data_IF_462596055811
#
_entry.id   IF_462596055811
#
_cell.length_a   1.000
_cell.length_b   1.000
_cell.length_c   1.000
_cell.angle_alpha   90.00
_cell.angle_beta   90.00
_cell.angle_gamma   90.00
#
_symmetry.space_group_name_H-M   'P 1'
#
loop_
_entity.id
_entity.type
_entity.pdbx_description
1 polymer ?
#
# COMPACT_ATOMS: atom_id res chain seq x y z
N UNK A 1 -24.87 -11.59 -7.88
CA UNK A 1 -24.23 -11.54 -9.08
C UNK A 1 -23.74 -13.17 -9.31
N UNK A 2 -23.14 -14.03 -8.65
CA UNK A 2 -23.22 -15.50 -8.68
C UNK A 2 -24.30 -16.60 -8.63
N UNK A 3 -25.99 -15.71 -8.28
CA UNK A 3 -27.05 -16.25 -8.59
C UNK A 3 -27.77 -16.19 -10.06
N UNK A 4 -27.14 -15.00 -10.25
CA UNK A 4 -27.70 -14.74 -11.99
C UNK A 4 -27.19 -15.18 -12.76
N UNK A 5 -25.50 -15.86 -12.58
CA UNK A 5 -24.81 -16.35 -13.50
C UNK A 5 -24.56 -17.42 -13.22
N UNK A 6 -24.95 -18.51 -12.37
CA UNK A 6 -24.63 -19.63 -11.44
C UNK A 6 -24.52 -20.60 -13.00
N UNK A 7 -25.47 -20.70 -14.09
CA UNK A 7 -25.71 -21.50 -15.28
C UNK A 7 -24.70 -21.48 -16.11
N UNK A 8 -24.35 -20.13 -16.26
CA UNK A 8 -23.61 -19.49 -17.63
C UNK A 8 -21.66 -19.69 -16.97
N UNK A 9 -21.57 -20.02 -15.74
CA UNK A 9 -20.03 -20.25 -15.76
C UNK A 9 -19.66 -21.31 -15.79
N UNK A 10 -18.54 -21.47 -16.76
CA UNK A 10 -18.02 -22.14 -17.46
C UNK A 10 -16.96 -22.48 -16.75
N UNK A 11 -16.18 -22.06 -16.17
CA UNK A 11 -14.77 -21.86 -15.09
C UNK A 11 -14.80 -20.58 -14.24
N UNK A 12 -14.50 -21.12 -12.91
CA UNK A 12 -13.90 -20.08 -11.70
C UNK A 12 -13.23 -20.14 -11.41
N UNK A 13 -12.24 -19.32 -11.63
CA UNK A 13 -10.83 -18.87 -10.77
C UNK A 13 -10.76 -17.44 -9.50
N UNK A 14 -10.62 -17.71 -8.63
CA UNK A 14 -11.01 -17.26 -7.30
C UNK A 14 -9.20 -16.82 -6.91
N UNK A 15 -9.41 -15.55 -6.23
CA UNK A 15 -8.40 -14.51 -5.55
C UNK A 15 -7.45 -15.76 -4.68
N UNK A 16 -7.96 -16.95 -4.18
CA UNK A 16 -7.84 -17.53 -3.28
C UNK A 16 -6.86 -18.62 -4.03
N UNK A 17 -7.48 -19.07 -4.97
CA UNK A 17 -6.77 -19.94 -6.02
C UNK A 17 -5.62 -19.48 -6.65
N UNK A 18 -5.72 -18.09 -6.95
CA UNK A 18 -4.39 -17.08 -7.53
C UNK A 18 -3.65 -17.17 -6.76
N UNK A 19 -3.19 -17.00 -5.45
CA UNK A 19 -2.97 -16.48 -4.46
C UNK A 19 -1.99 -17.96 -4.36
N UNK A 20 -2.71 -19.08 -4.03
CA UNK A 20 -2.38 -20.59 -3.58
C UNK A 20 -1.63 -21.18 -4.89
N UNK A 21 -1.47 -20.82 -6.05
CA UNK A 21 -0.72 -21.00 -7.18
C UNK A 21 0.42 -20.37 -7.26
N UNK A 22 0.70 -19.17 -6.81
CA UNK A 22 1.66 -18.14 -6.45
C UNK A 22 2.04 -16.87 -7.47
N UNK A 23 0.59 -16.83 -8.30
CA UNK A 23 0.52 -16.13 -9.14
C UNK A 23 0.43 -14.64 -8.67
N UNK A 24 0.06 -14.18 -7.53
CA UNK A 24 -0.21 -12.64 -6.81
C UNK A 24 0.53 -12.49 -5.24
N UNK A 25 0.40 -12.26 -5.48
CA UNK A 25 1.19 -11.53 -3.64
C UNK A 25 0.06 -12.01 -2.88
N UNK A 26 0.63 -12.11 -1.60
CA UNK A 26 -0.61 -12.52 -0.54
C UNK A 26 -1.32 -11.27 -0.19
N UNK A 27 -2.25 -11.24 -0.24
CA UNK A 27 -3.54 -10.49 0.10
C UNK A 27 -3.75 -10.76 1.67
N UNK A 28 -3.52 -10.04 2.79
CA UNK A 28 -3.70 -9.96 4.03
C UNK A 28 -4.75 -8.90 4.39
N UNK A 29 -5.63 -8.77 4.95
CA UNK A 29 -6.54 -7.96 5.43
C UNK A 29 -6.29 -7.72 7.24
N UNK A 30 -5.60 -6.75 7.33
CA UNK A 30 -5.10 -6.59 8.78
C UNK A 30 -6.48 -5.19 9.22
N UNK A 31 -6.70 -5.65 10.42
CA UNK A 31 -7.87 -5.06 10.99
C UNK A 31 -7.52 -4.36 12.88
N UNK A 32 -7.36 -3.30 13.01
CA UNK A 32 -6.75 -2.43 13.98
C UNK A 32 -8.33 -1.91 14.61
N UNK A 33 -7.61 -1.91 15.92
CA UNK A 33 -9.04 -0.73 16.65
C UNK A 33 -7.89 0.84 16.84
N UNK A 34 -6.93 0.94 16.27
CA UNK A 34 -5.97 2.08 16.39
C UNK A 34 -6.66 3.69 15.80
N UNK A 35 -6.21 4.43 16.12
CA UNK A 35 -5.92 5.82 15.68
C UNK A 35 -5.79 5.52 14.06
N UNK A 36 -6.27 6.68 13.25
CA UNK A 36 -5.50 6.83 11.84
C UNK A 36 -3.98 6.99 12.02
N UNK A 37 -3.46 7.83 13.00
CA UNK A 37 -1.83 8.23 12.89
C UNK A 37 -1.02 6.85 13.30
N UNK A 38 -1.74 5.74 14.79
CA UNK A 38 -1.03 4.77 14.78
C UNK A 38 -1.32 4.01 13.21
N UNK A 39 -1.87 3.88 12.89
CA UNK A 39 -2.50 2.72 11.35
C UNK A 39 -1.37 3.45 9.84
N UNK A 40 -0.97 4.46 10.20
CA UNK A 40 0.02 5.35 9.27
C UNK A 40 1.20 5.11 9.65
N UNK A 41 1.37 5.13 10.62
CA UNK A 41 3.08 4.72 11.00
C UNK A 41 2.95 3.43 11.24
N UNK A 42 2.14 2.51 11.38
CA UNK A 42 2.43 1.31 11.01
C UNK A 42 2.50 1.11 9.82
N UNK A 43 1.93 1.12 8.58
CA UNK A 43 2.33 1.26 7.71
C UNK A 43 3.25 1.86 7.03
N UNK A 44 3.72 2.63 7.54
CA UNK A 44 5.33 3.28 7.20
C UNK A 44 6.09 2.31 7.30
N UNK A 45 6.21 1.64 8.95
CA UNK A 45 7.33 0.94 9.53
C UNK A 45 7.36 -0.41 8.93
N UNK A 46 6.02 -0.93 7.92
CA UNK A 46 5.91 -2.30 7.53
C UNK A 46 6.07 -1.98 6.01
N UNK A 47 5.76 -1.22 5.23
CA UNK A 47 6.69 -0.65 4.27
C UNK A 47 7.82 -0.84 4.05
N UNK A 48 8.78 -0.02 5.45
CA UNK A 48 9.81 -0.12 5.11
C UNK A 48 11.10 -1.61 5.15
N UNK A 49 9.97 -1.87 6.65
CA UNK A 49 10.35 -2.99 6.54
C UNK A 49 10.54 -4.55 5.38
N UNK A 50 9.58 -4.41 4.97
CA UNK A 50 9.57 -5.12 3.41
C UNK A 50 11.00 -5.14 2.46
N UNK A 51 10.81 -3.43 2.88
CA UNK A 51 12.02 -2.99 1.67
C UNK A 51 12.89 -3.65 2.07
N UNK A 52 13.80 -3.27 3.60
CA UNK A 52 14.93 -3.67 4.22
C UNK A 52 14.82 -5.43 4.08
N UNK A 53 13.98 -6.02 4.65
CA UNK A 53 13.90 -7.73 4.49
C UNK A 53 14.35 -8.34 2.97
N UNK A 54 13.69 -7.39 2.24
CA UNK A 54 13.76 -7.76 0.79
C UNK A 54 15.42 -7.79 0.20
N UNK A 55 16.05 -6.49 0.43
CA UNK A 55 17.08 -6.54 0.37
C UNK A 55 18.06 -7.26 0.81
N UNK A 56 18.07 -7.60 2.05
CA UNK A 56 18.89 -8.05 3.34
C UNK A 56 18.88 -9.54 3.07
N UNK A 57 17.72 -10.15 3.03
CA UNK A 57 17.60 -11.37 2.71
C UNK A 57 17.76 -12.14 1.30
N UNK A 58 17.17 -11.41 0.93
CA UNK A 58 17.24 -11.79 -0.87
C UNK A 58 17.95 -11.15 -1.96
N UNK A 59 18.35 -9.91 -1.39
CA UNK A 59 19.50 -9.10 -2.51
C UNK A 59 18.51 -8.46 -3.58
N UNK A 60 17.18 -7.95 -3.16
CA UNK A 60 16.09 -7.81 -4.28
C UNK A 60 15.78 -6.08 -3.46
N UNK A 61 16.08 -5.42 -4.32
CA UNK A 61 15.05 -4.03 -4.15
C UNK A 61 13.88 -4.21 -4.74
N UNK A 62 13.13 -3.57 -3.56
CA UNK A 62 11.59 -3.10 -3.97
C UNK A 62 11.37 -1.94 -3.68
N UNK A 63 10.30 -1.02 -4.24
CA UNK A 63 10.21 0.24 -3.86
C UNK A 63 8.21 0.09 -3.22
N UNK A 64 7.75 -0.51 -2.32
CA UNK A 64 7.03 -0.95 -1.53
C UNK A 64 5.85 0.97 -1.91
N UNK A 65 4.34 0.89 -2.29
CA UNK A 65 3.80 2.23 -2.38
C UNK A 65 2.91 1.75 -1.37
N UNK A 66 2.45 2.97 -0.74
CA UNK A 66 1.44 3.20 -0.15
C UNK A 66 0.18 3.82 -0.78
N UNK A 67 -1.00 3.49 -0.52
CA UNK A 67 -2.03 4.10 -0.86
C UNK A 67 -2.92 4.40 0.43
N UNK A 68 -3.04 5.88 1.12
CA UNK A 68 -3.87 6.17 1.76
C UNK A 68 -5.39 6.48 0.68
N UNK A 69 -6.65 5.84 1.34
CA UNK A 69 -7.73 5.97 0.68
C UNK A 69 -8.40 6.56 1.37
N UNK A 70 -9.20 7.77 1.29
CA UNK A 70 -10.34 8.89 1.58
C UNK A 70 -11.40 8.82 1.29
N UNK A 71 -12.82 8.71 1.73
CA UNK A 71 -14.02 9.39 1.02
C UNK A 71 -14.70 10.53 0.86
N UNK A 72 -13.76 11.42 0.78
CA UNK A 72 -13.65 12.59 0.64
C UNK A 72 -12.48 13.50 0.55
N UNK A 73 -12.17 14.60 -0.40
CA UNK A 73 -11.17 15.53 -0.62
C UNK A 73 -10.49 15.79 0.00
N UNK A 74 -11.19 16.71 1.32
CA UNK A 74 -11.00 17.46 2.35
C UNK A 74 -10.53 16.65 3.46
N UNK A 75 -10.74 14.90 3.97
CA UNK A 75 -10.60 14.47 4.76
C UNK A 75 -9.28 13.81 4.04
N UNK A 76 -8.96 13.70 2.87
CA UNK A 76 -7.52 13.42 2.15
C UNK A 76 -6.74 14.28 2.60
N UNK A 77 -6.61 15.49 2.55
CA UNK A 77 -5.74 16.85 2.98
C UNK A 77 -5.66 16.83 3.95
N UNK A 78 -6.66 16.59 5.48
CA UNK A 78 -6.34 16.38 6.54
C UNK A 78 -5.63 15.36 7.07
N UNK A 79 -5.25 13.87 6.17
CA UNK A 79 -4.66 13.02 6.84
C UNK A 79 -3.72 13.22 6.21
N UNK A 80 -3.11 13.97 5.05
CA UNK A 80 -1.83 14.18 4.66
C UNK A 80 -1.37 15.27 5.34
N UNK A 81 -1.90 15.78 5.94
CA UNK A 81 -1.46 16.57 6.47
C UNK A 81 -0.66 15.77 8.08
N UNK A 82 -1.92 15.31 8.63
CA UNK A 82 -1.29 14.41 9.87
C UNK A 82 -0.32 13.37 9.70
N UNK A 83 0.12 13.15 8.66
CA UNK A 83 1.01 12.15 8.02
C UNK A 83 1.88 13.21 8.01
N UNK A 84 2.10 14.42 7.50
CA UNK A 84 3.71 15.24 7.24
C UNK A 84 3.90 15.48 8.99
N UNK A 85 2.83 15.57 9.76
CA UNK A 85 2.95 16.20 11.32
C UNK A 85 3.76 14.55 11.88
N UNK A 86 3.09 13.63 11.86
CA UNK A 86 3.87 12.61 12.34
C UNK A 86 5.28 12.13 12.01
N UNK A 87 5.46 12.06 10.88
CA UNK A 87 6.85 11.26 10.21
C UNK A 87 7.10 13.16 10.54
N UNK A 88 7.47 13.95 10.98
CA UNK A 88 8.50 15.41 11.39
C UNK A 88 8.42 15.06 12.26
N UNK A 89 7.99 15.24 13.33
CA UNK A 89 7.91 15.13 14.76
C UNK A 89 7.95 13.81 15.58
N UNK A 90 8.30 12.39 14.33
CA UNK A 90 8.91 11.23 14.87
C UNK A 90 9.93 11.52 15.72
N UNK A 91 10.37 10.94 16.86
CA UNK A 91 11.37 10.48 17.64
C UNK A 91 11.93 9.42 17.77
N UNK A 92 13.05 9.07 18.81
CA UNK A 92 13.57 8.02 18.96
C UNK A 92 12.66 7.34 20.29
N UNK A 93 12.45 8.50 20.79
CA UNK A 93 11.70 7.96 22.25
C UNK A 93 10.04 7.66 21.92
N UNK A 94 9.76 8.28 20.88
CA UNK A 94 8.05 7.89 20.59
C UNK A 94 8.26 6.83 19.51
N UNK A 95 8.92 6.60 19.15
CA UNK A 95 9.30 5.24 17.78
C UNK A 95 9.11 4.26 19.03
N UNK A 96 10.27 4.08 19.72
CA UNK A 96 10.61 3.24 20.73
C UNK A 96 9.35 2.80 21.40
N UNK A 97 8.45 3.95 22.23
CA UNK A 97 6.69 3.59 22.75
C UNK A 97 5.84 3.15 21.91
N UNK A 98 5.88 3.21 20.62
CA UNK A 98 5.23 3.03 19.73
C UNK A 98 5.41 1.49 19.74
N UNK A 99 6.18 1.21 19.32
CA UNK A 99 7.02 -0.12 18.65
C UNK A 99 6.27 -1.23 20.37
N UNK A 100 6.95 -0.65 21.32
CA UNK A 100 6.32 -1.34 22.48
C UNK A 100 5.16 -1.75 22.78
N UNK A 101 4.39 -0.83 22.54
CA UNK A 101 2.47 -0.40 22.74
C UNK A 101 1.89 -1.35 21.66
N UNK A 102 2.26 -1.55 20.61
CA UNK A 102 1.55 -1.76 19.23
C UNK A 102 2.37 -3.53 19.55
N UNK A 103 3.58 -3.99 19.88
CA UNK A 103 3.58 -5.37 19.95
C UNK A 103 2.75 -5.98 21.01
N UNK A 104 2.79 -5.28 21.76
CA UNK A 104 1.65 -5.21 23.11
C UNK A 104 0.26 -6.26 22.92
N UNK A 105 -0.17 -5.11 21.59
CA UNK A 105 -1.23 -5.20 21.24
C UNK A 105 -1.92 -6.19 19.98
N UNK A 106 -1.06 -6.37 19.20
CA UNK A 106 -1.44 -6.95 18.20
C UNK A 106 -1.23 -8.69 18.32
N UNK A 107 -1.94 -9.20 17.97
CA UNK A 107 -1.99 -11.00 18.61
C UNK A 107 -1.86 -11.34 17.29
N UNK A 108 -1.02 -12.82 17.31
CA UNK A 108 -0.24 -13.12 16.05
C UNK A 108 -1.38 -13.79 15.29
N UNK A 109 -2.85 -13.95 15.56
CA UNK A 109 -4.03 -13.93 14.33
C UNK A 109 -4.33 -12.88 13.69
N UNK A 110 -3.94 -11.33 14.43
CA UNK A 110 -4.33 -10.52 13.70
C UNK A 110 -3.32 -9.97 12.35
N UNK A 111 -2.04 -10.07 12.87
CA UNK A 111 -0.83 -9.95 11.63
C UNK A 111 0.59 -10.11 12.64
N UNK A 112 0.90 -11.69 12.11
CA UNK A 112 2.32 -12.11 12.28
C UNK A 112 3.45 -11.20 11.71
N UNK A 113 2.58 -10.49 10.59
CA UNK A 113 3.83 -9.60 9.72
C UNK A 113 3.89 -8.26 10.23
N UNK A 114 3.37 -7.83 11.05
CA UNK A 114 2.80 -6.63 11.39
C UNK A 114 4.42 -7.13 13.06
N UNK A 115 4.12 -7.95 13.79
CA UNK A 115 4.74 -8.13 14.61
C UNK A 115 6.45 -8.45 14.02
N UNK A 116 6.49 -9.18 13.78
CA UNK A 116 7.81 -9.10 12.72
C UNK A 116 8.72 -8.29 12.61
N UNK A 117 8.00 -7.19 12.08
CA UNK A 117 8.49 -5.69 11.46
C UNK A 117 8.55 -5.26 13.01
N UNK A 118 7.50 -5.30 14.11
CA UNK A 118 8.02 -4.55 15.35
C UNK A 118 8.75 -5.13 15.84
N UNK A 119 9.27 -6.29 16.20
CA UNK A 119 10.23 -7.10 16.36
C UNK A 119 11.68 -6.60 16.05
N UNK A 120 11.76 -6.39 14.45
CA UNK A 120 12.90 -6.23 13.75
C UNK A 120 13.34 -4.79 14.26
N UNK A 121 12.33 -3.79 14.28
CA UNK A 121 12.96 -2.88 14.69
C UNK A 121 13.45 -2.47 16.14
N UNK A 122 13.07 -3.25 17.16
CA UNK A 122 13.05 -3.12 18.27
C UNK A 122 14.83 -3.98 18.59
N UNK A 123 14.60 -4.62 17.79
CA UNK A 123 16.22 -5.79 17.75
C UNK A 123 17.32 -4.54 17.28
N UNK A 124 16.94 -3.35 16.43
CA UNK A 124 17.98 -2.92 16.08
C UNK A 124 18.88 -1.98 17.24
N UNK A 125 19.99 -2.00 17.07
CA UNK A 125 21.02 -1.27 18.30
C UNK A 125 20.66 0.26 18.10
N UNK A 126 20.49 1.06 16.78
CA UNK A 126 20.50 2.42 16.89
C UNK A 126 19.51 2.83 16.07
N UNK A 127 18.22 2.74 16.59
CA UNK A 127 16.88 3.34 15.97
C UNK A 127 16.72 5.06 15.66
N UNK A 128 18.29 5.80 15.48
CA UNK A 128 17.95 6.67 15.48
C UNK A 128 18.37 7.12 13.70
N UNK A 129 18.96 5.92 13.32
CA UNK A 129 19.30 5.66 11.96
C UNK A 129 18.04 5.42 11.46
N UNK A 130 17.23 4.58 12.07
CA UNK A 130 15.95 4.09 11.80
C UNK A 130 14.93 5.50 10.98
N UNK A 131 14.83 5.82 12.88
CA UNK A 131 14.00 7.63 12.59
C UNK A 131 14.76 8.25 11.32
N UNK A 132 15.71 8.62 11.39
CA UNK A 132 16.69 9.34 9.87
C UNK A 132 16.12 9.27 8.85
N UNK A 133 15.95 7.77 8.22
CA UNK A 133 15.57 6.62 7.42
C UNK A 133 14.03 7.24 6.86
N UNK A 134 13.43 6.62 8.15
CA UNK A 134 11.51 6.90 7.67
C UNK A 134 11.73 8.01 7.49
N UNK A 135 12.10 9.24 7.92
CA UNK A 135 12.00 11.06 7.73
C UNK A 135 12.49 11.70 5.92
N UNK A 136 13.24 10.45 5.73
CA UNK A 136 14.13 10.76 4.39
C UNK A 136 13.13 9.74 3.28
N UNK A 137 12.83 8.89 3.51
CA UNK A 137 12.11 8.12 2.85
C UNK A 137 10.33 8.40 2.63
N UNK A 138 10.21 9.31 3.46
CA UNK A 138 8.59 9.60 3.83
C UNK A 138 8.17 11.48 4.15
N UNK A 139 9.32 12.01 3.08
CA UNK A 139 9.39 13.23 2.96
C UNK A 139 8.21 13.81 2.42
N UNK A 140 7.53 15.32 2.26
CA UNK A 140 6.92 15.85 1.78
C UNK A 140 7.30 15.06 -0.19
N UNK A 141 8.20 15.38 -0.18
CA UNK A 141 8.89 15.09 -1.72
C UNK A 141 8.44 14.05 -2.00
N UNK A 142 8.23 12.68 -0.81
CA UNK A 142 7.83 11.60 -1.85
C UNK A 142 6.72 11.08 -1.23
N UNK A 143 5.41 11.93 -1.47
CA UNK A 143 3.88 11.74 -1.22
C UNK A 143 3.53 12.87 -2.55
N UNK A 144 2.54 12.26 -2.74
CA UNK A 144 1.66 12.33 -4.22
C UNK A 144 0.41 12.17 -3.77
N UNK A 145 -0.52 13.89 -3.85
CA UNK A 145 -1.81 13.95 -3.41
C UNK A 145 -2.29 13.59 -5.07
N UNK A 146 -3.14 12.76 -5.38
CA UNK A 146 -4.09 12.39 -6.38
C UNK A 146 -5.63 12.32 -6.06
N UNK A 147 -6.08 13.90 -5.40
CA UNK A 147 -7.47 14.38 -5.33
C UNK A 147 -7.54 15.36 -6.19
N UNK A 148 -8.94 14.63 -7.40
CA UNK A 148 -9.60 15.71 -8.14
C UNK A 148 -9.23 17.30 -7.62
N UNK A 149 -8.87 18.52 -7.91
CA UNK A 149 -9.34 19.43 -7.80
C UNK A 149 -10.54 19.77 -8.63
N UNK A 150 -11.47 19.77 -7.72
CA UNK A 150 -12.78 20.74 -8.32
C UNK A 150 -13.64 20.05 -9.22
N UNK A 151 -15.37 19.70 -8.60
CA UNK A 151 -15.87 19.16 -9.93
C UNK A 151 -16.70 20.06 -10.89
N UNK A 152 -15.85 21.15 -10.77
CA UNK A 152 -15.79 22.23 -12.11
C UNK A 152 -14.82 22.22 -13.23
N UNK A 153 -13.90 21.63 -13.27
CA UNK A 153 -13.06 21.08 -14.65
C UNK A 153 -13.20 19.67 -14.39
N UNK A 154 -13.48 18.90 -15.85
CA UNK A 154 -13.73 17.64 -15.46
C UNK A 154 -11.77 16.92 -14.70
N UNK A 155 -11.85 16.63 -13.80
CA UNK A 155 -11.03 15.50 -13.06
C UNK A 155 -9.59 15.63 -13.68
N UNK A 156 -8.46 16.10 -14.49
CA UNK A 156 -7.61 16.27 -14.34
C UNK A 156 -6.78 16.56 -13.72
N UNK A 157 -5.82 15.76 -12.97
CA UNK A 157 -4.84 15.73 -12.19
C UNK A 157 -4.17 16.73 -12.86
N UNK A 158 -3.07 17.56 -13.06
CA UNK A 158 -1.93 18.37 -13.68
C UNK A 158 -1.34 17.16 -14.32
N UNK A 159 -1.02 17.28 -15.28
CA UNK A 159 -0.26 15.89 -16.34
C UNK A 159 0.72 15.71 -16.05
N UNK A 160 1.45 16.48 -15.24
CA UNK A 160 2.18 15.80 -14.40
C UNK A 160 2.23 14.86 -12.95
N UNK A 161 1.63 15.12 -12.55
CA UNK A 161 0.97 14.27 -11.53
C UNK A 161 -0.29 13.39 -12.21
N UNK A 162 -0.86 12.84 -12.97
CA UNK A 162 -1.53 11.63 -13.87
C UNK A 162 -0.21 10.95 -14.29
N UNK A 163 1.21 11.02 -15.11
CA UNK A 163 2.26 10.71 -15.51
C UNK A 163 2.67 10.12 -14.06
N UNK A 164 3.27 10.62 -13.08
CA UNK A 164 3.70 10.48 -11.84
C UNK A 164 3.10 9.19 -11.15
N UNK A 165 1.93 9.39 -11.33
CA UNK A 165 0.58 8.51 -10.46
C UNK A 165 0.70 6.76 -11.22
N UNK A 166 0.65 7.22 -12.86
CA UNK A 166 0.98 5.91 -13.77
C UNK A 166 2.55 5.34 -14.03
N UNK A 167 3.14 6.14 -13.54
CA UNK A 167 4.91 5.79 -13.15
C UNK A 167 5.15 5.39 -11.58
N UNK A 168 5.03 4.62 -11.15
CA UNK A 168 5.20 4.73 -9.79
C UNK A 168 6.44 3.33 -9.33
N UNK A 169 5.92 2.57 -10.69
CA UNK A 169 6.74 1.71 -10.35
C UNK A 169 8.57 2.05 -10.79
N UNK A 170 8.85 2.90 -11.78
CA UNK A 170 9.87 3.22 -12.46
C UNK A 170 10.73 3.77 -11.20
N UNK A 171 11.94 3.24 -11.65
CA UNK A 171 13.12 3.58 -10.75
C UNK A 171 13.45 5.58 -10.43
N UNK A 172 12.84 6.12 -11.34
CA UNK A 172 13.37 7.59 -11.27
C UNK A 172 12.02 8.39 -10.24
N UNK A 173 11.04 7.20 -10.33
CA UNK A 173 9.72 8.23 -9.69
C UNK A 173 10.18 8.03 -8.27
N UNK A 174 9.88 8.99 -7.36
CA UNK A 174 10.44 8.43 -6.31
C UNK A 174 9.36 8.70 -4.90
N UNK A 175 8.05 8.74 -5.33
CA UNK A 175 6.80 9.15 -4.57
C UNK A 175 6.81 7.12 -3.94
N UNK A 176 6.45 7.54 -2.85
CA UNK A 176 6.12 6.15 -2.10
C UNK A 176 5.12 6.16 -1.19
N UNK A 177 3.74 7.52 -1.26
CA UNK A 177 2.90 7.66 -0.54
C UNK A 177 1.45 8.23 -1.42
N UNK A 178 1.01 7.67 -1.50
CA UNK A 178 -0.55 8.47 -2.66
C UNK A 178 -1.37 8.64 -1.87
N UNK A 179 -2.01 9.83 -1.82
CA UNK A 179 -3.07 10.01 -1.11
C UNK A 179 -4.38 10.17 -2.13
N UNK A 180 -5.45 9.40 -2.01
CA UNK A 180 -6.51 9.46 -3.00
C UNK A 180 -8.06 9.29 -2.19
N UNK A 181 -8.73 10.00 -3.01
CA UNK A 181 -10.36 9.51 -2.94
C UNK A 181 -10.84 8.51 -4.03
N UNK A 182 -11.43 8.03 -3.56
CA UNK A 182 -12.44 7.20 -3.99
C UNK A 182 -12.29 6.52 -5.44
N UNK A 183 -12.11 7.70 -6.46
CA UNK A 183 -12.03 7.90 -7.98
C UNK A 183 -11.01 7.08 -8.75
N UNK A 184 -9.64 6.62 -7.89
CA UNK A 184 -8.57 6.30 -8.19
C UNK A 184 -8.60 5.20 -9.23
N UNK A 185 -9.85 4.25 -9.22
CA UNK A 185 -10.04 2.94 -9.59
C UNK A 185 -10.01 2.49 -11.21
N UNK A 186 -10.62 3.52 -12.28
CA UNK A 186 -10.47 2.99 -13.19
C UNK A 186 -9.64 3.95 -13.78
N UNK A 187 -8.54 2.89 -15.01
CA UNK A 187 -7.36 2.82 -15.00
C UNK A 187 -5.79 2.70 -14.70
N UNK A 188 -5.74 3.17 -13.55
CA UNK A 188 -4.58 3.25 -12.45
C UNK A 188 -4.05 1.52 -12.39
N UNK A 189 -2.87 1.45 -13.05
CA UNK A 189 -2.55 0.13 -12.76
C UNK A 189 -0.93 0.15 -12.58
N UNK A 190 -0.48 -0.28 -11.13
CA UNK A 190 0.91 0.15 -10.24
C UNK A 190 1.21 -1.23 -9.65
N UNK A 191 1.94 -2.00 -10.03
CA UNK A 191 2.26 -3.42 -9.56
C UNK A 191 3.16 -3.41 -7.97
N UNK A 192 3.93 -2.23 -7.89
CA UNK A 192 4.75 -1.95 -6.58
C UNK A 192 3.54 -1.03 -5.61
N UNK A 193 2.33 -1.49 -5.49
CA UNK A 193 0.91 -1.15 -4.69
C UNK A 193 1.10 -2.48 -3.40
N UNK A 194 1.84 -1.89 -2.86
CA UNK A 194 1.69 -3.30 -1.19
C UNK A 194 0.86 -2.55 -0.30
N UNK A 195 0.60 -1.70 0.29
CA UNK A 195 -0.60 -1.28 1.14
C UNK A 195 -1.24 -0.16 0.81
N UNK A 196 -2.83 -0.90 1.09
CA UNK A 196 -4.17 0.06 1.37
C UNK A 196 -4.24 -0.14 2.39
N UNK A 197 -4.29 1.64 3.11
CA UNK A 197 -5.04 2.07 4.31
C UNK A 197 -6.38 3.12 3.75
N UNK A 198 -7.26 2.53 4.61
CA UNK A 198 -8.33 3.26 4.93
C UNK A 198 -8.31 4.34 6.16
N UNK A 199 -8.63 5.19 5.47
CA UNK A 199 -8.91 6.70 6.41
C UNK A 199 -10.06 6.50 7.15
N UNK A 200 -10.37 6.44 8.20
CA UNK A 200 -11.42 6.28 8.97
C UNK A 200 -12.04 8.18 9.21
N UNK A 201 -13.25 8.39 9.21
CA UNK A 201 -13.59 9.99 9.70
C UNK A 201 -13.64 9.87 10.75
N UNK A 202 -13.28 10.43 12.01
CA UNK A 202 -13.34 10.57 13.39
C UNK A 202 -15.05 11.08 13.75
N UNK A 203 -15.62 9.89 13.84
CA UNK A 203 -17.54 10.31 14.37
C UNK A 203 -18.52 9.38 13.60
N UNK A 204 -18.57 8.70 12.36
CA UNK A 204 -19.30 8.05 12.06
C UNK A 204 -19.21 6.63 11.60
N UNK A 205 -19.07 5.91 12.82
CA UNK A 205 -19.35 4.33 13.24
C UNK A 205 -20.07 3.43 12.38
N UNK A 206 -20.91 4.12 11.40
CA UNK A 206 -22.41 3.54 10.87
C UNK A 206 -22.03 4.08 9.43
N UNK A 207 -20.53 2.96 8.54
CA UNK A 207 -20.89 3.07 7.17
C UNK A 207 -21.44 2.09 6.66
N UNK A 208 -22.75 2.16 6.37
CA UNK A 208 -23.38 1.00 5.51
C UNK A 208 -22.66 1.01 4.25
N UNK A 209 -22.11 -0.65 4.60
CA UNK A 209 -21.19 -0.27 2.78
C UNK A 209 -21.98 -0.57 1.92
N UNK A 210 -22.33 0.63 0.51
CA UNK A 210 -22.97 0.26 -0.88
C UNK A 210 -22.07 -0.84 -1.41
N UNK A 211 -23.04 -1.43 -2.21
CA UNK A 211 -22.18 -2.77 -2.94
C UNK A 211 -21.27 -1.94 -4.09
N UNK A 212 -21.46 -1.01 -4.56
CA UNK A 212 -20.43 0.01 -5.34
C UNK A 212 -19.07 -0.30 -4.98
N UNK A 213 -19.38 0.30 -3.34
CA UNK A 213 -18.08 0.54 -2.57
C UNK A 213 -16.95 -0.99 -2.59
N UNK A 214 -17.98 -1.73 -2.44
CA UNK A 214 -17.43 -2.77 -2.28
C UNK A 214 -16.48 -3.73 -3.75
N UNK A 215 -17.38 -3.89 -4.89
CA UNK A 215 -16.74 -3.70 -5.73
C UNK A 215 -15.28 -2.93 -6.73
N UNK A 216 -15.52 -1.47 -5.68
CA UNK A 216 -14.15 -0.53 -6.15
C UNK A 216 -13.12 -1.00 -5.40
N UNK A 217 -13.49 -1.36 -4.45
CA UNK A 217 -12.15 -1.69 -3.18
C UNK A 217 -12.09 -3.41 -3.61
N UNK A 218 -12.37 -4.08 -4.31
CA UNK A 218 -12.25 -5.68 -4.50
C UNK A 218 -11.27 -5.29 -6.02
N UNK A 219 -11.46 -4.56 -6.97
CA UNK A 219 -10.76 -4.06 -7.85
C UNK A 219 -9.41 -3.44 -7.29
N UNK A 220 -9.60 -2.48 -6.72
CA UNK A 220 -7.94 -2.12 -6.16
C UNK A 220 -6.97 -2.95 -5.63
N UNK A 221 -7.57 -3.55 -4.62
CA UNK A 221 -6.93 -4.91 -3.89
C UNK A 221 -6.86 -6.15 -4.99
N UNK A 222 -7.12 -6.19 -6.21
CA UNK A 222 -6.73 -7.04 -7.18
C UNK A 222 -5.93 -6.76 -8.05
N UNK A 223 -5.81 -4.73 -8.04
CA UNK A 223 -4.29 -4.47 -8.71
C UNK A 223 -3.06 -4.40 -7.99
N UNK A 224 -3.54 -4.70 -6.56
CA UNK A 224 -2.34 -4.57 -5.84
C UNK A 224 -2.02 -5.47 -5.25
N UNK A 225 -2.70 -6.59 -5.35
CA UNK A 225 -2.23 -8.02 -5.89
C UNK A 225 -1.26 -8.74 -7.07
N UNK A 226 -1.01 -7.98 -7.87
CA UNK A 226 -0.27 -8.10 -8.92
C UNK A 226 1.16 -8.25 -8.33
N UNK A 227 1.99 -9.23 -9.32
CA UNK A 227 3.62 -9.86 -8.83
C UNK A 227 4.09 -8.56 -8.99
N UNK A 228 5.30 -7.84 -8.25
CA UNK A 228 6.31 -7.00 -8.60
C UNK A 228 7.26 -7.03 -7.63
N UNK A 229 8.56 -7.38 -7.75
CA UNK A 229 9.51 -8.04 -9.10
C UNK A 229 9.13 -9.50 -9.46
N UNK A 230 8.98 -9.78 -10.63
CA UNK A 230 8.94 -11.23 -10.98
C UNK A 230 10.29 -11.51 -10.83
N UNK A 231 10.41 -13.13 -10.51
CA UNK A 231 11.27 -13.92 -10.74
C UNK A 231 11.86 -14.96 -11.44
N UNK A 232 11.76 -15.30 -12.91
CA UNK A 232 11.81 -16.10 -13.65
C UNK A 232 13.14 -16.98 -14.02
N UNK A 233 12.99 -18.06 -13.80
CA UNK A 233 14.58 -19.08 -13.93
C UNK A 233 15.82 -18.02 -13.47
N UNK A 234 15.61 -17.84 -12.29
CA UNK A 234 16.47 -17.06 -11.52
C UNK A 234 17.17 -15.78 -11.65
N UNK A 235 16.30 -15.24 -12.55
CA UNK A 235 16.26 -13.86 -13.05
C UNK A 235 15.09 -13.17 -12.73
N UNK A 236 15.66 -11.99 -12.31
CA UNK A 236 14.22 -11.21 -11.55
C UNK A 236 14.45 -10.10 -12.33
N UNK A 237 12.92 -9.56 -12.76
CA UNK A 237 12.65 -8.89 -13.70
C UNK A 237 11.38 -7.61 -12.93
N UNK A 238 11.60 -6.07 -13.15
CA UNK A 238 11.03 -5.02 -12.70
C UNK A 238 9.90 -4.79 -13.83
N UNK A 239 10.41 -5.47 -15.24
CA UNK A 239 9.40 -4.73 -16.33
C UNK A 239 8.37 -5.49 -15.88
N UNK A 240 6.97 -5.35 -16.53
CA UNK A 240 5.68 -6.35 -16.85
C UNK A 240 6.08 -7.69 -17.62
N UNK A 241 5.28 -8.60 -17.18
CA UNK A 241 5.49 -9.56 -17.38
C UNK A 241 5.40 -9.94 -19.28
N UNK A 242 4.55 -9.31 -19.99
CA UNK A 242 3.99 -9.04 -20.95
C UNK A 242 4.79 -8.06 -21.77
N UNK A 243 5.62 -7.32 -21.20
CA UNK A 243 7.02 -6.30 -21.94
C UNK A 243 8.36 -6.85 -21.71
N UNK A 244 8.13 -7.78 -21.69
CA UNK A 244 9.64 -8.89 -21.83
C UNK A 244 9.64 -9.49 -22.66
N UNK A 245 11.01 -9.16 -23.44
CA UNK A 245 11.22 -9.67 -24.76
C UNK A 245 11.45 -11.28 -24.97
N UNK A 246 11.34 -12.27 -23.86
CA UNK A 246 11.18 -13.74 -23.65
C UNK A 246 10.54 -14.78 -23.49
N UNK A 247 9.79 -14.76 -24.51
CA UNK A 247 8.48 -15.79 -24.47
C UNK A 247 7.74 -16.26 -23.57
N UNK A 248 9.29 -17.27 -22.49
CA UNK A 248 8.82 -18.16 -21.71
C UNK A 248 8.56 -17.20 -20.23
N UNK A 249 8.56 -15.21 -20.30
CA UNK A 249 8.57 -14.34 -19.50
C UNK A 249 7.01 -14.05 -19.70
N UNK A 250 6.69 -14.21 -21.19
CA UNK A 250 4.95 -13.12 -21.45
C UNK A 250 4.24 -14.35 -21.21
N UNK A 251 4.94 -15.84 -20.81
CA UNK A 251 3.24 -16.65 -20.61
C UNK A 251 2.93 -16.41 -19.00
#
# INVERSE_FOLDING_TARGET
>A
IYQKYRDKIIYRYTLDSYIKERYSKNVRRIQTGNSNEDNMLSTVLLSEYRRKFALEKFGIEIKPVILFKSHKIDASYEANNLFNEMIDSLTVESLRSFLISQLKSVSEEQSHTLQLAYQYYLEKDDLSTVVREIKRGFSPARILNANDSDSSSKGLLETGQYQALNSLESPNNLYRVVFAVAKLTEGWDVLNLYDIVRISNLGKMNDKRDAKSTNSEAQLIGRGARYNPFSLNQKISYQRRFDESDETASL
#
